data_IF_421937694096
#
_entry.id   IF_421937694096
#
_cell.length_a   1.000
_cell.length_b   1.000
_cell.length_c   1.000
_cell.angle_alpha   90.00
_cell.angle_beta   90.00
_cell.angle_gamma   90.00
#
_symmetry.space_group_name_H-M   'P 1'
#
loop_
_entity.id
_entity.type
_entity.pdbx_description
1 polymer ?
#
# COMPACT_ATOMS: atom_id res chain seq x y z
N UNK A 1 -36.33 3.08 -1.69
CA UNK A 1 -35.79 4.02 -0.65
C UNK A 1 -35.58 4.97 -1.31
N UNK A 2 -35.98 6.40 -0.66
CA UNK A 2 -35.44 7.58 -0.98
C UNK A 2 -33.80 7.79 -0.49
N UNK A 3 -32.99 7.80 -1.58
CA UNK A 3 -31.62 8.00 -0.95
C UNK A 3 -31.29 9.66 -1.32
N UNK A 4 -30.56 10.09 -0.18
CA UNK A 4 -30.06 11.27 0.16
C UNK A 4 -29.58 11.89 -1.02
N UNK A 5 -29.82 13.29 -1.77
CA UNK A 5 -28.69 13.91 -2.56
C UNK A 5 -27.67 13.96 -2.31
N UNK A 6 -27.03 14.45 -3.46
CA UNK A 6 -25.26 14.96 -3.16
C UNK A 6 -25.11 15.93 -2.23
N UNK A 7 -26.32 16.73 -2.52
CA UNK A 7 -26.57 18.52 -1.66
C UNK A 7 -26.10 17.66 0.09
N UNK A 8 -27.19 16.82 0.02
CA UNK A 8 -27.38 16.03 1.51
C UNK A 8 -26.49 15.16 2.25
N UNK A 9 -25.51 14.67 0.90
CA UNK A 9 -24.38 14.20 1.20
C UNK A 9 -23.16 14.98 1.46
N UNK A 10 -22.99 15.99 1.18
CA UNK A 10 -22.13 17.00 1.18
C UNK A 10 -22.52 17.58 2.55
N UNK A 11 -23.74 17.77 2.84
CA UNK A 11 -23.91 17.93 4.72
C UNK A 11 -23.38 17.40 5.40
N UNK A 12 -23.28 15.96 5.21
CA UNK A 12 -22.72 15.29 6.25
C UNK A 12 -21.13 14.72 6.48
N UNK A 13 -20.50 16.16 6.40
CA UNK A 13 -19.23 16.07 5.95
C UNK A 13 -19.19 16.01 7.45
N UNK A 14 -18.95 14.98 8.43
CA UNK A 14 -18.61 14.69 9.91
C UNK A 14 -16.77 15.31 10.24
N UNK A 15 -16.22 15.58 9.55
CA UNK A 15 -14.76 15.96 9.36
C UNK A 15 -14.93 17.56 9.83
N UNK A 16 -13.95 17.70 10.79
CA UNK A 16 -13.19 18.89 10.99
C UNK A 16 -12.42 19.59 10.11
N UNK A 17 -12.09 20.71 9.56
CA UNK A 17 -11.22 20.96 8.59
C UNK A 17 -9.76 20.91 9.60
N UNK A 18 -9.36 20.95 10.49
CA UNK A 18 -8.38 20.01 11.27
C UNK A 18 -7.89 18.47 10.80
N UNK A 19 -9.33 17.77 10.65
CA UNK A 19 -9.18 16.47 10.27
C UNK A 19 -8.55 16.22 8.86
N UNK A 20 -9.16 17.11 8.09
CA UNK A 20 -8.97 16.78 6.25
C UNK A 20 -7.90 17.43 6.00
N UNK A 21 -7.19 18.40 6.65
CA UNK A 21 -5.54 18.77 6.55
C UNK A 21 -4.75 18.23 7.22
N UNK A 22 -5.02 16.87 7.89
CA UNK A 22 -3.65 15.95 8.33
C UNK A 22 -3.32 15.35 7.56
N UNK A 23 -2.04 15.82 7.13
CA UNK A 23 -0.78 14.73 7.09
C UNK A 23 0.10 14.28 7.61
N UNK A 24 0.43 12.97 7.37
CA UNK A 24 0.97 12.35 8.43
C UNK A 24 2.45 12.95 8.54
N UNK A 25 2.89 12.35 9.50
CA UNK A 25 4.66 13.03 9.31
C UNK A 25 5.19 11.75 8.87
N UNK A 26 6.30 12.21 7.83
CA UNK A 26 7.46 10.60 7.78
C UNK A 26 7.59 9.72 8.88
N UNK A 27 7.71 9.82 9.95
CA UNK A 27 8.14 8.94 11.10
C UNK A 27 6.60 8.52 11.66
N UNK A 28 5.81 8.14 10.71
CA UNK A 28 4.67 7.74 11.01
C UNK A 28 3.83 6.84 10.22
N UNK A 29 4.19 7.09 9.07
CA UNK A 29 4.29 6.37 7.95
C UNK A 29 5.43 4.78 8.04
N UNK A 30 5.85 4.43 8.93
CA UNK A 30 6.86 3.67 9.18
C UNK A 30 6.72 3.21 10.82
N UNK A 31 6.45 1.85 10.92
CA UNK A 31 7.03 1.49 12.07
C UNK A 31 8.04 0.64 12.51
N UNK A 32 9.28 0.63 13.23
CA UNK A 32 10.08 -0.42 13.46
C UNK A 32 9.39 -1.34 14.59
N UNK A 33 9.89 -2.73 14.21
CA UNK A 33 9.46 -3.93 14.65
C UNK A 33 10.92 -4.65 15.95
N UNK A 34 10.53 -4.95 17.08
CA UNK A 34 11.13 -5.33 17.49
C UNK A 34 12.59 -5.81 17.23
N UNK A 35 12.61 -6.73 15.61
CA UNK A 35 13.69 -7.17 15.12
C UNK A 35 14.68 -6.07 13.94
N UNK A 36 14.58 -4.92 14.31
CA UNK A 36 14.86 -4.00 13.56
C UNK A 36 14.66 -3.81 12.33
N UNK A 37 13.74 -4.54 11.61
CA UNK A 37 12.89 -4.60 10.07
C UNK A 37 11.78 -3.28 10.27
N UNK A 38 11.51 -2.41 9.35
CA UNK A 38 11.00 -1.54 9.68
C UNK A 38 9.81 -2.26 8.58
N UNK A 39 8.57 -1.97 8.94
CA UNK A 39 7.11 -1.90 8.42
C UNK A 39 6.45 -0.90 7.97
N UNK A 40 5.71 -0.78 6.54
CA UNK A 40 5.21 0.62 6.38
C UNK A 40 3.55 0.35 6.69
N UNK A 41 2.81 1.91 6.69
CA UNK A 41 2.23 1.73 7.56
C UNK A 41 0.91 2.22 6.67
N UNK A 42 1.59 3.10 5.73
CA UNK A 42 0.91 3.89 4.74
C UNK A 42 1.58 3.84 3.58
N UNK A 43 0.18 3.38 2.15
CA UNK A 43 1.04 2.64 0.88
C UNK A 43 1.11 4.08 0.20
N UNK A 44 -0.10 5.01 0.36
CA UNK A 44 -0.47 5.74 -0.42
C UNK A 44 0.02 7.16 -0.16
N UNK A 45 -0.40 8.46 -1.36
CA UNK A 45 0.64 9.65 -0.84
C UNK A 45 1.54 9.91 -1.05
N UNK A 46 2.44 9.36 -2.14
CA UNK A 46 3.45 9.99 -2.53
C UNK A 46 5.16 9.97 -1.62
N UNK A 47 4.72 9.27 -1.15
CA UNK A 47 6.11 9.36 -0.20
C UNK A 47 7.35 8.23 -1.08
N UNK A 48 8.14 8.42 -1.14
CA UNK A 48 8.96 7.52 -1.97
C UNK A 48 9.54 6.28 -1.46
N UNK A 49 9.60 5.05 -1.92
CA UNK A 49 10.17 3.70 -1.56
C UNK A 49 11.93 4.25 -1.61
N UNK A 50 11.74 2.91 -0.23
CA UNK A 50 12.96 2.73 0.50
C UNK A 50 13.65 1.69 -0.49
N UNK A 51 14.67 1.76 -0.30
CA UNK A 51 16.26 1.06 -0.50
C UNK A 51 15.79 -0.23 -0.82
N UNK A 52 14.94 -1.24 0.60
CA UNK A 52 15.05 -2.68 0.34
C UNK A 52 13.48 -2.58 0.11
N UNK A 53 12.52 -1.80 -0.25
CA UNK A 53 10.97 -1.88 -0.83
C UNK A 53 11.56 -2.01 -2.06
N UNK A 54 12.31 -1.11 -2.99
CA UNK A 54 12.83 -1.18 -4.36
C UNK A 54 12.80 -2.22 -4.61
N UNK A 55 14.30 -2.69 -4.04
CA UNK A 55 15.12 -3.97 -4.03
C UNK A 55 13.92 -5.58 -4.23
N UNK A 56 12.92 -5.54 -3.13
CA UNK A 56 11.85 -6.35 -3.09
C UNK A 56 11.50 -6.82 -4.14
N UNK A 57 10.73 -5.26 -4.24
CA UNK A 57 9.68 -4.66 -5.59
C UNK A 57 10.44 -5.58 -6.92
N UNK A 58 11.48 -5.51 -7.16
CA UNK A 58 12.47 -5.89 -8.25
C UNK A 58 12.29 -7.51 -8.54
N UNK A 59 12.76 -7.59 -7.31
CA UNK A 59 13.57 -8.85 -6.96
C UNK A 59 12.00 -9.81 -7.13
N UNK A 60 10.76 -9.50 -6.78
CA UNK A 60 9.32 -10.37 -6.88
C UNK A 60 8.70 -10.11 -8.28
N UNK A 61 9.36 -8.90 -9.06
CA UNK A 61 8.71 -8.50 -10.57
C UNK A 61 9.89 -9.77 -11.23
N UNK A 62 11.34 -10.09 -11.00
CA UNK A 62 11.83 -11.07 -12.00
C UNK A 62 11.32 -12.38 -11.24
N UNK A 63 10.98 -12.93 -9.68
CA UNK A 63 10.28 -13.88 -9.87
C UNK A 63 9.09 -14.13 -11.01
N UNK A 64 7.98 -13.41 -10.98
CA UNK A 64 7.08 -13.22 -11.62
C UNK A 64 7.42 -13.91 -12.89
N UNK A 65 8.42 -13.14 -13.69
CA UNK A 65 8.53 -13.27 -15.40
C UNK A 65 9.66 -14.68 -15.40
N UNK A 66 10.38 -15.22 -14.34
CA UNK A 66 10.99 -16.36 -14.78
C UNK A 66 10.22 -17.86 -14.34
N UNK A 67 8.60 -17.15 -13.69
CA UNK A 67 7.60 -18.33 -13.22
C UNK A 67 6.54 -18.23 -13.94
N UNK A 68 6.59 -17.40 -15.04
CA UNK A 68 5.83 -17.10 -16.16
C UNK A 68 4.01 -16.44 -15.30
N UNK A 69 4.32 -15.73 -13.97
CA UNK A 69 3.49 -15.24 -13.59
C UNK A 69 3.23 -13.77 -13.73
N UNK A 70 1.63 -13.44 -14.23
CA UNK A 70 0.87 -12.05 -15.05
C UNK A 70 0.91 -11.54 -13.68
N UNK A 71 1.51 -10.39 -13.39
CA UNK A 71 1.24 -9.82 -11.62
C UNK A 71 -0.46 -8.67 -12.13
N UNK A 72 -1.65 -9.01 -11.83
CA UNK A 72 -2.64 -7.97 -11.87
C UNK A 72 -2.79 -6.59 -11.98
N UNK A 73 -3.71 -5.89 -13.23
CA UNK A 73 -3.54 -4.82 -13.08
C UNK A 73 -3.92 -4.00 -11.90
N UNK A 74 -3.14 -3.07 -11.53
CA UNK A 74 -3.61 -2.52 -10.40
C UNK A 74 -2.58 -2.52 -9.39
N UNK A 75 -1.85 -3.77 -9.53
CA UNK A 75 -1.25 -4.17 -8.11
C UNK A 75 0.20 -3.29 -8.07
N UNK A 76 0.94 -3.56 -9.34
CA UNK A 76 2.39 -2.83 -8.98
C UNK A 76 2.21 -1.22 -9.97
N UNK A 77 1.69 -0.64 -9.27
CA UNK A 77 1.26 1.05 -9.67
C UNK A 77 1.47 1.81 -8.99
N UNK A 78 1.49 3.08 -8.76
CA UNK A 78 1.69 3.79 -7.44
C UNK A 78 0.82 4.12 -6.33
N UNK A 79 -0.32 2.86 -6.16
CA UNK A 79 -1.38 2.54 -5.50
C UNK A 79 -0.57 1.38 -4.87
N UNK A 80 0.46 1.12 -4.92
CA UNK A 80 1.99 0.01 -3.76
C UNK A 80 0.95 -0.99 -3.53
N UNK A 81 0.01 -1.58 -3.76
CA UNK A 81 -0.83 -2.76 -3.58
C UNK A 81 -0.25 -3.92 -3.55
N UNK A 82 0.88 -4.14 -4.53
CA UNK A 82 1.91 -5.35 -4.45
C UNK A 82 2.62 -5.22 -3.12
N UNK A 83 3.06 -3.87 -2.82
CA UNK A 83 4.68 -3.76 -1.90
C UNK A 83 3.56 -4.17 -0.57
N UNK A 84 2.12 -3.84 -0.57
CA UNK A 84 1.48 -4.24 0.94
C UNK A 84 1.61 -6.21 1.25
N UNK A 85 1.28 -6.31 0.02
CA UNK A 85 1.02 -7.82 0.11
C UNK A 85 2.16 -8.35 0.26
N UNK A 86 3.71 -8.38 -0.59
CA UNK A 86 4.81 -8.66 0.01
C UNK A 86 5.78 -8.07 1.47
N UNK A 87 5.43 -6.70 1.46
CA UNK A 87 5.78 -7.00 3.32
C UNK A 87 4.95 -7.77 4.52
N UNK A 88 3.36 -7.76 3.96
CA UNK A 88 2.63 -8.49 5.17
C UNK A 88 2.69 -10.19 5.08
N UNK A 89 3.35 -10.80 3.64
CA UNK A 89 3.64 -11.88 3.31
C UNK A 89 5.47 -12.08 3.50
N UNK A 90 5.89 -10.77 4.46
CA UNK A 90 7.16 -10.95 4.80
C UNK A 90 8.08 -11.26 3.93
N UNK A 91 8.26 -10.70 2.76
CA UNK A 91 8.95 -10.81 1.38
C UNK A 91 9.08 -12.19 0.83
N UNK A 92 8.19 -13.03 0.98
CA UNK A 92 8.23 -14.14 0.61
C UNK A 92 7.24 -14.26 -0.87
N UNK A 93 8.54 -14.32 -1.92
CA UNK A 93 8.14 -14.07 -3.41
C UNK A 93 6.69 -15.33 -3.11
N UNK A 94 7.06 -16.67 -3.50
CA UNK A 94 6.73 -17.70 -3.77
C UNK A 94 5.21 -17.42 -2.69
N UNK A 95 4.56 -17.04 -1.42
CA UNK A 95 3.58 -17.12 -1.02
C UNK A 95 2.76 -15.62 -1.67
N UNK A 96 3.61 -14.71 -1.61
CA UNK A 96 3.12 -13.37 -2.61
C UNK A 96 2.52 -13.95 -3.65
N UNK A 97 3.08 -14.53 -4.74
CA UNK A 97 2.85 -14.98 -5.70
C UNK A 97 1.40 -15.87 -5.51
N UNK A 98 1.05 -16.40 -4.73
CA UNK A 98 -0.15 -16.98 -4.53
C UNK A 98 -1.30 -16.39 -3.66
N UNK A 99 -0.96 -15.18 -3.46
CA UNK A 99 -1.91 -14.53 -2.88
C UNK A 99 -2.70 -13.71 -4.22
N UNK A 100 -1.68 -13.13 -5.27
CA UNK A 100 -1.69 -12.51 -6.19
C UNK A 100 -2.93 -12.76 -7.18
N UNK A 101 -2.92 -14.03 -7.65
CA UNK A 101 -3.73 -14.75 -8.33
C UNK A 101 -4.66 -15.19 -7.95
#
# INVERSE_FOLDING_TARGET
GNFPTEEEVAQLDHFTDDVKAFEPSVAEHFITLGSGQYQRMIFGGGIELREKEEEKMDEFREYCKANNITIPEGYDDEGRFLLRVLQGKKWNMEVTAKEIQ
#
